data_IF_987476696353
#
_entry.id   IF_987476696353
#
_cell.length_a   1.000
_cell.length_b   1.000
_cell.length_c   1.000
_cell.angle_alpha   90.00
_cell.angle_beta   90.00
_cell.angle_gamma   90.00
#
_symmetry.space_group_name_H-M   'P 1'
#
loop_
_entity.id
_entity.type
_entity.pdbx_description
1 polymer ?
#
# COMPACT_ATOMS: atom_id res chain seq x y z
N UNK A 1 16.34 -5.54 -1.31
CA UNK A 1 15.32 -5.75 -2.94
C UNK A 1 16.10 -4.81 -3.86
N UNK A 2 16.01 -3.64 -3.52
CA UNK A 2 16.62 -2.58 -4.87
C UNK A 2 18.05 -2.71 -5.28
N UNK A 3 19.13 -2.74 -4.61
CA UNK A 3 20.46 -2.76 -5.26
C UNK A 3 20.75 -4.00 -5.80
N UNK A 4 20.57 -5.10 -5.68
CA UNK A 4 20.34 -6.46 -6.22
C UNK A 4 19.69 -6.70 -7.16
N UNK A 5 18.38 -5.74 -7.83
CA UNK A 5 17.28 -5.74 -8.74
C UNK A 5 16.82 -6.92 -9.14
N UNK A 6 16.32 -7.73 -7.47
CA UNK A 6 15.57 -8.86 -7.73
C UNK A 6 14.37 -8.79 -8.17
N UNK A 7 14.13 -7.73 -8.49
CA UNK A 7 12.38 -8.12 -8.69
C UNK A 7 12.08 -8.82 -7.95
N UNK A 8 11.76 -8.46 -7.11
CA UNK A 8 11.04 -9.50 -5.91
C UNK A 8 9.73 -8.91 -5.01
N UNK A 9 9.05 -9.87 -4.97
CA UNK A 9 7.65 -9.07 -4.30
C UNK A 9 8.18 -9.51 -2.65
N UNK A 10 7.72 -7.99 -2.45
CA UNK A 10 7.51 -7.77 -0.75
C UNK A 10 6.48 -6.85 -0.41
N UNK A 11 6.14 -7.35 0.92
CA UNK A 11 5.43 -6.01 1.42
C UNK A 11 6.00 -5.10 1.89
N UNK A 12 5.36 -3.62 0.79
CA UNK A 12 5.89 -2.31 1.46
C UNK A 12 4.61 -1.40 1.69
N UNK A 13 5.06 -0.67 2.53
CA UNK A 13 4.18 0.43 2.55
C UNK A 13 4.75 1.50 1.64
N UNK A 14 3.55 2.02 0.52
CA UNK A 14 3.84 2.88 -0.58
C UNK A 14 2.57 3.78 -0.50
N UNK A 15 2.36 4.94 -1.47
CA UNK A 15 1.71 5.81 -1.37
C UNK A 15 0.40 5.02 -2.16
N UNK A 16 -0.74 5.10 -1.66
CA UNK A 16 -1.80 4.61 -3.18
C UNK A 16 -2.19 5.58 -4.01
N UNK A 17 -2.87 5.90 -4.71
CA UNK A 17 -2.97 6.86 -5.73
C UNK A 17 -4.80 6.63 -6.25
N UNK A 18 -5.23 5.12 -6.41
CA UNK A 18 -6.36 4.85 -6.46
C UNK A 18 -6.65 3.05 -6.36
N UNK A 19 -5.19 2.66 -6.03
CA UNK A 19 -5.02 0.94 -5.38
C UNK A 19 -6.36 0.88 -4.55
N UNK A 20 -6.70 -0.51 -4.73
CA UNK A 20 -7.73 -1.06 -3.27
C UNK A 20 -9.05 0.07 -3.16
N UNK A 21 -9.50 1.34 -4.23
CA UNK A 21 -10.11 2.10 -3.68
C UNK A 21 -9.95 2.86 -2.76
N UNK A 22 -8.47 2.86 -2.80
CA UNK A 22 -7.55 4.20 -1.50
C UNK A 22 -6.77 5.38 -2.38
N UNK A 23 -7.54 6.12 -1.87
CA UNK A 23 -6.32 7.75 -2.65
C UNK A 23 -5.92 8.57 -1.42
N UNK A 24 -4.42 8.90 -1.70
CA UNK A 24 -4.05 9.62 -0.72
C UNK A 24 -3.28 9.29 0.59
N UNK A 25 -2.91 7.67 0.44
CA UNK A 25 -2.75 7.17 1.92
C UNK A 25 -2.03 6.23 1.63
N UNK A 26 -0.85 6.30 2.62
CA UNK A 26 0.12 5.33 2.41
C UNK A 26 0.06 3.77 3.02
N UNK A 27 0.00 2.70 2.57
CA UNK A 27 -0.34 1.59 3.10
C UNK A 27 0.70 0.57 2.88
N UNK A 28 0.53 -0.70 3.65
CA UNK A 28 1.11 -1.31 3.28
C UNK A 28 0.79 -3.10 2.57
N UNK A 29 0.78 -2.79 1.47
CA UNK A 29 0.46 -3.65 0.19
C UNK A 29 1.56 -4.72 -0.71
N UNK A 30 1.37 -5.44 -0.87
CA UNK A 30 2.51 -6.68 -1.67
C UNK A 30 2.67 -5.66 -2.72
N UNK A 31 4.07 -4.88 -3.29
CA UNK A 31 4.45 -4.81 -4.28
C UNK A 31 5.35 -5.34 -4.76
N UNK A 32 5.99 -5.07 -6.19
CA UNK A 32 7.65 -5.39 -6.99
C UNK A 32 8.31 -4.53 -6.77
N UNK A 33 9.18 -4.85 -6.41
CA UNK A 33 10.52 -4.17 -5.74
C UNK A 33 11.62 -4.23 -6.59
N UNK A 34 12.04 -3.25 -7.83
CA UNK A 34 13.18 -3.81 -8.60
C UNK A 34 14.18 -2.55 -8.78
N UNK A 35 15.27 -1.82 -9.06
CA UNK A 35 16.17 -1.15 -8.75
C UNK A 35 15.52 -0.02 -8.83
N UNK A 36 14.73 0.49 -9.45
CA UNK A 36 13.90 1.68 -9.12
C UNK A 36 12.83 1.63 -8.62
N UNK A 37 13.02 1.39 -7.84
CA UNK A 37 11.77 1.41 -6.28
C UNK A 37 10.45 0.46 -6.52
N UNK A 38 9.44 0.95 -6.39
CA UNK A 38 8.65 0.18 -6.54
C UNK A 38 8.35 0.22 -8.32
N UNK A 39 8.11 -0.75 -8.59
CA UNK A 39 7.44 -1.12 -10.21
C UNK A 39 6.38 -1.28 -10.43
N UNK A 40 5.67 -2.19 -9.72
CA UNK A 40 4.04 -2.37 -9.47
C UNK A 40 3.47 -2.72 -8.15
N UNK A 41 1.95 -2.68 -8.27
CA UNK A 41 1.43 -2.83 -6.66
C UNK A 41 0.48 -3.90 -6.95
N UNK A 42 0.97 -4.61 -6.53
CA UNK A 42 0.30 -5.99 -7.09
C UNK A 42 -1.44 -6.23 -6.14
N UNK A 43 -2.55 -5.79 -7.15
CA UNK A 43 -3.78 -5.88 -6.81
C UNK A 43 -4.08 -7.17 -6.44
N UNK A 44 -4.49 -7.73 -5.29
CA UNK A 44 -5.06 -9.18 -5.17
C UNK A 44 -6.49 -8.73 -5.10
N UNK A 45 -7.43 -9.55 -5.33
CA UNK A 45 -8.39 -9.81 -4.46
C UNK A 45 -8.55 -10.27 -2.86
N UNK A 46 -9.23 -9.08 -1.75
CA UNK A 46 -9.43 -9.32 -0.59
C UNK A 46 -10.54 -9.90 -0.55
N UNK A 47 -10.93 -10.98 0.42
CA UNK A 47 -11.86 -11.41 1.03
C UNK A 47 -12.61 -10.69 1.44
N UNK A 48 -14.11 -10.71 1.49
CA UNK A 48 -15.02 -9.53 2.78
C UNK A 48 -14.17 -9.05 4.16
N UNK A 49 -13.78 -9.77 4.63
CA UNK A 49 -12.89 -10.01 6.18
C UNK A 49 -11.91 -8.91 5.65
N UNK A 50 -10.96 -9.45 5.10
CA UNK A 50 -9.95 -8.88 4.30
C UNK A 50 -9.81 -7.68 4.05
N UNK A 51 -10.81 -7.09 3.38
CA UNK A 51 -11.03 -6.09 2.93
C UNK A 51 -11.68 -4.92 3.81
N UNK A 52 -12.17 -5.84 5.08
CA UNK A 52 -12.92 -4.34 6.03
C UNK A 52 -12.10 -4.17 6.81
N UNK A 53 -10.69 -4.85 7.02
CA UNK A 53 -9.44 -4.87 8.03
C UNK A 53 -8.76 -4.15 7.26
N UNK A 54 -8.84 -3.57 6.00
CA UNK A 54 -8.15 -3.19 5.34
C UNK A 54 -8.80 -1.63 5.00
N UNK A 55 -9.74 -1.45 5.14
CA UNK A 55 -10.49 -0.46 5.37
C UNK A 55 -10.71 0.39 6.92
N UNK A 56 -10.88 -0.62 8.25
CA UNK A 56 -10.12 -0.01 9.03
C UNK A 56 -9.54 0.65 8.98
N UNK A 57 -8.25 -0.16 8.85
CA UNK A 57 -6.58 0.30 8.76
C UNK A 57 -6.47 1.47 7.98
N UNK A 58 -6.80 1.92 6.97
CA UNK A 58 -6.59 2.94 6.16
C UNK A 58 -7.34 3.94 6.86
N UNK A 59 -8.53 3.74 7.24
CA UNK A 59 -9.38 4.81 7.97
C UNK A 59 -8.76 5.89 8.78
N UNK A 60 -8.47 4.68 9.73
CA UNK A 60 -7.15 5.31 11.04
C UNK A 60 -6.27 5.89 10.35
N UNK A 61 -5.58 6.02 10.31
CA UNK A 61 -4.85 6.31 8.83
C UNK A 61 -4.91 7.71 8.21
N UNK A 62 -5.87 7.44 8.30
CA UNK A 62 -6.64 9.10 7.34
C UNK A 62 -7.15 9.70 8.67
N UNK A 63 -7.53 9.53 9.50
CA UNK A 63 -8.12 10.14 10.88
C UNK A 63 -6.58 10.80 11.45
N UNK A 64 -5.38 9.54 11.88
CA UNK A 64 -4.18 10.66 11.98
C UNK A 64 -3.68 11.50 11.27
N UNK A 65 -3.79 11.52 9.71
CA UNK A 65 -3.08 12.31 8.89
C UNK A 65 -4.34 13.59 8.74
N UNK A 66 -5.01 13.79 9.53
CA UNK A 66 -6.08 14.92 8.95
C UNK A 66 -6.07 15.26 10.77
N UNK A 67 -5.65 14.50 11.73
CA UNK A 67 -5.46 15.09 12.95
C UNK A 67 -3.87 15.65 12.54
N UNK A 68 -3.26 15.47 11.80
CA UNK A 68 -1.75 16.16 11.52
C UNK A 68 -1.45 17.22 10.62
N UNK A 69 -2.96 17.64 10.45
CA UNK A 69 -3.76 19.08 9.37
C UNK A 69 -2.69 19.04 8.29
N UNK A 70 -1.81 17.77 8.10
CA UNK A 70 -1.65 17.90 6.37
C UNK A 70 -2.48 16.51 5.53
#
# INVERSE_FOLDING_TARGET
>A
AILKDKHKILPCCVYLEGEYGIKGLCVGVPVKLGRRGVEEIIQIKLDPPEEEGLRRSTQAVKELVEKLGI
#
